data_IF_290173060263
#
_entry.id   IF_290173060263
#
_cell.length_a   1.000
_cell.length_b   1.000
_cell.length_c   1.000
_cell.angle_alpha   90.00
_cell.angle_beta   90.00
_cell.angle_gamma   90.00
#
_symmetry.space_group_name_H-M   'P 1'
#
loop_
_entity.id
_entity.type
_entity.pdbx_description
1 polymer ?
#
# COMPACT_ATOMS: atom_id res chain seq x y z
N UNK A 1 -14.28 12.17 2.64
CA UNK A 1 -14.49 10.89 1.84
C UNK A 1 -13.93 10.11 2.77
N UNK A 2 -14.42 8.82 3.54
CA UNK A 2 -14.44 7.59 4.31
C UNK A 2 -13.79 6.00 3.20
N UNK A 3 -11.98 6.30 3.80
CA UNK A 3 -12.07 4.65 3.54
C UNK A 3 -12.26 3.34 3.92
N UNK A 4 -13.06 2.55 3.11
CA UNK A 4 -13.63 0.99 3.64
C UNK A 4 -12.78 0.46 3.89
N UNK A 5 -12.56 -0.68 5.28
CA UNK A 5 -11.78 -1.63 5.39
C UNK A 5 -11.89 -2.55 4.17
N UNK A 6 -13.18 -3.11 3.74
CA UNK A 6 -13.53 -4.13 2.69
C UNK A 6 -13.51 -3.75 1.49
N UNK A 7 -13.47 -2.30 1.05
CA UNK A 7 -12.47 -2.01 0.08
C UNK A 7 -11.22 -2.19 -0.09
N UNK A 8 -10.30 -1.35 1.20
CA UNK A 8 -9.13 -1.67 1.24
C UNK A 8 -8.14 -3.51 0.83
N UNK A 9 -9.18 -4.38 2.37
CA UNK A 9 -8.92 -5.54 2.01
C UNK A 9 -8.77 -6.00 0.28
N UNK A 10 -10.01 -5.94 -0.78
CA UNK A 10 -9.83 -5.79 -2.23
C UNK A 10 -8.72 -5.08 -2.60
N UNK A 11 -8.61 -4.44 -2.61
CA UNK A 11 -7.50 -3.61 -3.09
C UNK A 11 -6.12 -3.97 -2.97
N UNK A 12 -6.11 -4.71 -1.67
CA UNK A 12 -4.77 -5.46 -0.93
C UNK A 12 -4.59 -6.52 -1.62
N UNK A 13 -5.67 -7.29 -1.89
CA UNK A 13 -5.93 -8.84 -2.52
C UNK A 13 -5.06 -8.80 -3.53
N UNK A 14 -6.18 -7.72 -4.19
CA UNK A 14 -5.70 -7.75 -6.12
C UNK A 14 -4.21 -7.48 -6.56
N UNK A 15 -3.05 -6.83 -5.30
CA UNK A 15 -1.78 -6.34 -5.48
C UNK A 15 -1.45 -7.86 -6.50
N UNK A 16 -0.47 -8.13 -7.71
CA UNK A 16 0.36 -9.02 -8.14
C UNK A 16 1.09 -9.28 -6.90
N UNK A 17 1.58 -10.93 -6.45
CA UNK A 17 1.94 -11.10 -5.38
C UNK A 17 3.91 -10.71 -6.01
N UNK A 18 4.48 -10.12 -5.54
CA UNK A 18 5.87 -9.63 -5.55
C UNK A 18 6.45 -9.39 -4.41
N UNK A 19 7.59 -9.97 -4.86
CA UNK A 19 8.98 -10.56 -3.90
C UNK A 19 9.85 -8.93 -3.72
N UNK A 20 9.68 -8.14 -4.77
CA UNK A 20 10.29 -7.14 -4.52
C UNK A 20 9.67 -6.05 -3.53
N UNK A 21 10.49 -5.15 -2.81
CA UNK A 21 9.91 -4.67 -1.95
C UNK A 21 10.40 -3.01 -1.88
N UNK A 22 9.30 -2.23 -1.63
CA UNK A 22 10.06 -0.29 -1.47
C UNK A 22 11.21 -0.31 -0.55
N UNK A 23 10.84 0.89 -0.26
CA UNK A 23 11.91 1.34 0.76
C UNK A 23 11.66 1.07 2.06
N UNK A 24 10.73 0.61 2.22
CA UNK A 24 9.89 -0.09 3.61
C UNK A 24 10.48 -1.79 3.71
N UNK A 25 11.16 -2.33 2.86
CA UNK A 25 11.51 -3.67 2.66
C UNK A 25 10.50 -4.59 2.93
N UNK A 26 8.84 -4.18 2.70
CA UNK A 26 7.62 -4.76 2.62
C UNK A 26 7.17 -5.65 1.40
N UNK A 27 7.50 -6.44 1.45
CA UNK A 27 7.06 -7.54 -0.23
C UNK A 27 5.16 -7.77 0.03
N UNK A 28 4.75 -7.21 -1.11
CA UNK A 28 3.59 -7.48 -1.36
C UNK A 28 2.49 -8.84 -0.83
N UNK A 29 3.48 -9.81 -1.41
CA UNK A 29 3.04 -11.28 -1.06
C UNK A 29 2.69 -11.02 1.27
N UNK A 30 3.25 -10.90 1.40
CA UNK A 30 3.48 -10.82 3.37
C UNK A 30 2.35 -9.89 3.48
N UNK A 31 2.36 -8.39 2.67
CA UNK A 31 1.02 -7.63 2.89
C UNK A 31 -0.18 -8.23 2.40
N UNK A 32 -0.20 -9.44 1.20
CA UNK A 32 -1.60 -10.02 1.03
C UNK A 32 -1.55 -11.04 2.44
N UNK A 33 -1.33 -11.42 2.91
CA UNK A 33 -1.31 -12.94 4.09
C UNK A 33 -1.69 -11.94 5.34
N UNK A 34 -0.73 -10.53 5.79
CA UNK A 34 -1.62 -9.78 6.89
C UNK A 34 -2.83 -9.02 6.51
N UNK A 35 -3.74 -9.22 5.23
CA UNK A 35 -4.36 -7.90 4.99
C UNK A 35 -5.88 -7.83 6.01
N UNK A 36 -6.00 -9.19 6.36
CA UNK A 36 -7.28 -9.32 7.29
C UNK A 36 -6.73 -8.71 9.05
N UNK A 37 -5.47 -8.41 9.13
CA UNK A 37 -5.04 -7.44 10.29
C UNK A 37 -4.96 -6.15 9.89
N UNK A 38 -4.35 -6.09 8.69
CA UNK A 38 -4.17 -4.68 8.15
C UNK A 38 -5.31 -3.50 7.44
N UNK A 39 -6.33 -4.24 7.25
CA UNK A 39 -6.93 -3.56 6.19
C UNK A 39 -8.19 -2.38 7.08
N UNK A 40 -8.24 -2.90 8.53
CA UNK A 40 -8.75 -1.86 9.60
C UNK A 40 -7.96 -0.28 10.29
N UNK A 41 -7.00 -0.95 10.57
CA UNK A 41 -5.91 -0.32 10.64
C UNK A 41 -5.69 1.08 9.69
N UNK A 42 -5.29 0.44 8.10
CA UNK A 42 -5.18 1.38 7.27
C UNK A 42 -5.85 2.23 7.29
N UNK A 43 -7.31 1.51 6.89
CA UNK A 43 -8.24 2.38 6.34
C UNK A 43 -8.69 3.78 7.40
N UNK A 44 -8.03 3.66 9.10
CA UNK A 44 -7.87 4.40 10.11
C UNK A 44 -7.04 5.38 9.89
N UNK A 45 -5.53 5.25 9.59
CA UNK A 45 -4.88 6.15 9.47
C UNK A 45 -4.97 6.94 8.10
N UNK A 46 -5.72 6.30 6.85
CA UNK A 46 -5.75 6.91 5.65
C UNK A 46 -6.72 8.50 6.15
N UNK A 47 -8.00 7.91 6.51
CA UNK A 47 -9.10 8.59 7.14
C UNK A 47 -8.65 9.98 7.62
N UNK A 48 -7.77 9.45 8.85
CA UNK A 48 -6.90 10.44 9.88
C UNK A 48 -5.58 11.68 9.43
N UNK A 49 -5.52 10.62 8.10
CA UNK A 49 -4.31 11.41 7.82
C UNK A 49 -4.79 12.29 6.38
N UNK A 50 -5.68 12.38 5.66
CA UNK A 50 -6.13 13.14 4.57
C UNK A 50 -6.82 14.17 4.75
N UNK A 51 -7.08 14.57 5.77
CA UNK A 51 -7.37 15.75 6.21
C UNK A 51 -6.09 16.95 6.31
N UNK A 52 -5.18 16.63 6.28
CA UNK A 52 -4.00 16.91 6.63
C UNK A 52 -3.00 17.11 5.69
N UNK A 53 -2.91 16.20 4.77
CA UNK A 53 -1.96 15.88 3.53
C UNK A 53 -1.20 16.79 3.48
N UNK A 54 0.06 16.80 3.62
CA UNK A 54 1.03 16.75 2.62
C UNK A 54 1.89 15.30 2.03
N UNK A 55 1.77 15.47 0.52
CA UNK A 55 2.67 14.14 0.08
C UNK A 55 3.66 14.17 0.33
N UNK A 56 4.63 12.93 0.66
CA UNK A 56 6.39 12.96 1.12
C UNK A 56 6.51 13.02 0.02
N UNK A 57 7.66 14.22 -0.82
CA UNK A 57 8.04 14.45 -1.47
C UNK A 57 9.16 13.11 -2.21
N UNK A 58 9.19 12.24 -1.33
CA UNK A 58 10.42 10.83 -1.15
C UNK A 58 9.98 9.48 -2.47
N UNK A 59 8.67 9.59 -2.61
CA UNK A 59 8.02 8.74 -3.40
C UNK A 59 9.09 8.55 -4.82
N UNK A 60 9.69 7.48 -4.57
CA UNK A 60 10.67 7.03 -5.87
C UNK A 60 10.76 6.82 -6.84
N UNK A 61 10.87 7.30 -7.73
CA UNK A 61 10.73 7.03 -9.56
C UNK A 61 11.70 5.80 -9.79
N UNK A 62 11.05 4.51 -10.00
CA UNK A 62 11.97 3.33 -10.45
C UNK A 62 12.00 3.78 -12.43
N UNK A 63 12.92 3.95 -12.34
CA UNK A 63 13.22 3.57 -14.05
C UNK A 63 13.76 1.87 -14.44
N UNK A 64 12.49 1.40 -14.81
CA UNK A 64 12.31 -0.04 -15.35
C UNK A 64 13.66 -0.02 -16.48
N UNK A 65 15.04 -0.86 -16.64
CA UNK A 65 15.17 -0.83 -18.03
C UNK A 65 14.51 -1.90 -18.21
N UNK A 66 14.72 -2.15 -19.18
CA UNK A 66 14.06 -3.15 -20.03
C UNK A 66 15.43 -3.84 -20.29
N UNK A 67 15.48 -5.15 -20.47
CA UNK A 67 16.12 -6.12 -20.80
C UNK A 67 16.68 -6.01 -22.21
N UNK A 68 17.35 -6.38 -22.69
CA UNK A 68 17.78 -6.31 -24.11
C UNK A 68 17.44 -7.34 -24.83
#
# INVERSE_FOLDING_TARGET
>A
MLTDPIEMSRIITSLEPKTCSGHDSIPSNLLKYLTPSFSVPISIVINKSFPTVSVPENYKNFTIYKAK
#
